data_IF_875627446008
#
_entry.id   IF_875627446008
#
_cell.length_a   1.000
_cell.length_b   1.000
_cell.length_c   1.000
_cell.angle_alpha   90.00
_cell.angle_beta   90.00
_cell.angle_gamma   90.00
#
_symmetry.space_group_name_H-M   'P 1'
#
loop_
_entity.id
_entity.type
_entity.pdbx_description
1 polymer ?
#
# COMPACT_ATOMS: atom_id res chain seq x y z
N UNK A 1 2.78 -16.48 -21.52
CA UNK A 1 2.38 -15.28 -22.25
C UNK A 1 1.72 -14.46 -22.40
N UNK A 2 0.32 -14.70 -21.37
CA UNK A 2 -1.05 -13.76 -21.25
C UNK A 2 -0.33 -13.39 -19.97
N UNK A 3 0.26 -13.54 -19.02
CA UNK A 3 0.67 -12.94 -17.88
C UNK A 3 1.55 -11.92 -17.53
N UNK A 4 2.37 -12.15 -19.07
CA UNK A 4 3.46 -10.69 -19.00
C UNK A 4 2.66 -10.00 -19.90
N UNK A 5 2.20 -10.33 -20.73
CA UNK A 5 1.15 -9.11 -21.52
C UNK A 5 0.24 -8.03 -20.33
N UNK A 6 -0.15 -8.84 -19.88
CA UNK A 6 -1.26 -8.36 -19.02
C UNK A 6 -0.67 -7.34 -17.72
N UNK A 7 0.95 -7.82 -17.48
CA UNK A 7 1.68 -6.97 -16.39
C UNK A 7 2.13 -5.84 -17.27
N UNK A 8 2.58 -6.86 -18.06
CA UNK A 8 3.19 -4.98 -19.44
C UNK A 8 2.32 -4.17 -19.56
N UNK A 9 1.08 -4.43 -19.70
CA UNK A 9 0.04 -3.41 -20.00
C UNK A 9 -0.40 -2.32 -18.42
N UNK A 10 -0.35 -3.24 -17.33
CA UNK A 10 -0.60 -2.23 -16.02
C UNK A 10 0.58 -1.64 -15.64
N UNK A 11 1.99 -2.04 -16.43
CA UNK A 11 3.34 -1.50 -15.88
C UNK A 11 3.54 -0.40 -17.18
N UNK A 12 3.11 -0.15 -18.02
CA UNK A 12 2.26 0.57 -19.31
C UNK A 12 1.37 1.64 -18.99
N UNK A 13 0.71 0.93 -18.32
CA UNK A 13 -0.28 2.67 -17.77
C UNK A 13 0.53 3.38 -16.69
N UNK A 14 0.95 2.51 -15.40
CA UNK A 14 1.60 3.16 -14.29
C UNK A 14 2.84 4.14 -14.91
N UNK A 15 3.63 3.94 -15.87
CA UNK A 15 4.72 4.42 -16.89
C UNK A 15 4.05 5.76 -17.31
N UNK A 16 2.63 5.73 -17.70
CA UNK A 16 2.24 7.02 -18.37
C UNK A 16 1.69 8.19 -16.98
N UNK A 17 0.70 6.94 -16.45
CA UNK A 17 -0.08 7.89 -15.05
C UNK A 17 0.72 8.56 -14.24
N UNK A 18 2.06 7.82 -13.70
CA UNK A 18 3.16 8.07 -12.80
C UNK A 18 4.82 8.44 -13.66
N UNK A 19 4.14 9.04 -14.71
CA UNK A 19 5.91 9.28 -15.28
C UNK A 19 5.96 10.18 -14.49
N UNK A 20 5.63 11.47 -14.23
CA UNK A 20 6.34 13.03 -13.63
C UNK A 20 6.92 12.39 -12.22
N UNK A 21 6.21 11.57 -11.71
CA UNK A 21 6.80 11.24 -10.18
C UNK A 21 7.85 10.18 -10.29
N UNK A 22 8.04 9.17 -11.38
CA UNK A 22 8.91 8.57 -11.74
C UNK A 22 10.56 9.11 -12.50
N UNK A 23 9.89 9.69 -13.44
CA UNK A 23 11.19 9.85 -14.27
C UNK A 23 11.29 12.07 -14.11
N UNK A 24 10.42 12.36 -13.94
CA UNK A 24 9.93 13.90 -13.54
C UNK A 24 10.35 14.42 -12.29
N UNK A 25 10.31 15.97 -11.91
CA UNK A 25 10.66 16.60 -10.60
C UNK A 25 9.67 16.60 -9.53
N UNK A 26 7.99 16.35 -10.06
CA UNK A 26 6.91 16.15 -9.23
C UNK A 26 7.16 15.36 -7.92
N UNK A 27 7.18 15.27 -6.74
CA UNK A 27 6.70 14.36 -5.65
C UNK A 27 5.41 13.85 -5.57
N UNK A 28 5.15 13.30 -4.69
CA UNK A 28 3.77 12.35 -4.59
C UNK A 28 3.66 12.76 -3.48
N UNK A 29 3.68 14.09 -2.93
CA UNK A 29 3.50 14.79 -2.28
C UNK A 29 2.03 15.77 -1.95
N UNK A 30 0.86 15.95 -1.54
CA UNK A 30 -0.13 16.73 -1.59
C UNK A 30 -0.02 17.96 -0.73
N UNK A 31 -0.58 19.31 -1.27
CA UNK A 31 -0.52 20.67 -0.44
C UNK A 31 -1.63 20.88 -0.39
N UNK A 32 -2.90 19.99 -1.00
CA UNK A 32 -4.27 20.57 -1.17
C UNK A 32 -5.46 20.12 0.23
N UNK A 33 -6.53 20.46 -0.10
CA UNK A 33 -7.48 20.29 0.59
C UNK A 33 -7.21 18.66 1.25
N UNK A 34 -6.74 18.24 2.58
CA UNK A 34 -6.30 16.85 3.14
C UNK A 34 -4.58 17.24 2.64
N UNK A 35 -4.17 18.24 3.17
CA UNK A 35 -2.49 17.96 2.51
C UNK A 35 -2.08 16.99 4.09
N UNK A 36 -2.40 15.75 4.18
CA UNK A 36 -2.28 14.74 5.17
C UNK A 36 -0.97 14.69 4.84
N UNK A 37 -0.74 14.11 3.35
CA UNK A 37 0.70 13.61 2.84
C UNK A 37 2.19 14.25 3.10
N UNK A 38 1.55 15.84 3.04
CA UNK A 38 2.70 16.61 3.54
C UNK A 38 3.11 17.18 4.86
N UNK A 39 1.78 17.08 5.71
CA UNK A 39 1.50 18.08 7.16
C UNK A 39 1.67 16.42 8.68
N UNK A 40 1.12 15.43 7.70
CA UNK A 40 1.34 14.16 9.08
C UNK A 40 1.77 12.71 8.28
N UNK A 41 1.93 12.19 7.05
CA UNK A 41 2.68 11.11 6.82
C UNK A 41 4.06 11.46 6.45
N UNK A 42 4.15 12.21 5.58
CA UNK A 42 6.07 12.32 5.30
C UNK A 42 6.66 12.62 6.46
N UNK A 43 6.08 13.76 7.35
CA UNK A 43 6.72 13.84 8.59
C UNK A 43 7.21 12.77 9.50
N UNK A 44 6.38 11.84 9.40
CA UNK A 44 6.03 11.03 10.56
C UNK A 44 7.20 9.79 9.68
N UNK A 45 6.92 9.46 8.26
CA UNK A 45 8.34 8.40 7.80
C UNK A 45 9.54 9.18 8.07
N UNK A 46 9.54 10.54 7.56
CA UNK A 46 11.06 11.05 7.97
C UNK A 46 11.27 11.20 9.49
N UNK A 47 10.73 11.18 10.20
CA UNK A 47 11.00 11.21 11.67
C UNK A 47 11.35 9.49 12.20
N UNK A 48 10.47 8.35 12.15
CA UNK A 48 10.91 7.25 11.69
C UNK A 48 12.45 7.00 11.87
N UNK A 49 12.22 7.17 10.05
CA UNK A 49 13.54 6.88 9.86
C UNK A 49 14.82 7.38 10.27
N UNK A 50 15.16 8.95 10.76
CA UNK A 50 15.87 9.58 11.75
C UNK A 50 15.99 8.89 12.87
N UNK A 51 15.17 8.15 13.63
CA UNK A 51 15.04 7.81 15.44
C UNK A 51 15.75 6.75 14.71
N UNK A 52 15.60 5.45 13.87
CA UNK A 52 16.24 4.24 13.59
C UNK A 52 17.18 4.22 13.10
N UNK A 53 17.73 5.53 12.59
CA UNK A 53 19.32 5.75 12.03
C UNK A 53 20.00 6.15 12.88
N UNK A 54 19.61 6.58 14.13
CA UNK A 54 20.10 7.54 15.29
C UNK A 54 19.99 6.31 16.48
N UNK A 55 19.81 5.53 16.16
CA UNK A 55 19.66 4.18 17.72
C UNK A 55 18.16 4.72 18.23
N UNK A 56 17.69 5.43 18.30
CA UNK A 56 16.79 6.03 19.21
C UNK A 56 15.42 5.23 19.13
N UNK A 57 15.33 3.93 19.96
CA UNK A 57 13.86 3.14 20.01
C UNK A 57 12.91 3.23 21.15
N UNK A 58 12.74 4.54 21.34
CA UNK A 58 11.94 4.99 22.44
C UNK A 58 10.38 5.03 22.39
N UNK A 59 10.09 5.16 22.86
CA UNK A 59 8.09 4.57 22.45
C UNK A 59 8.16 6.10 22.84
N UNK A 60 8.26 6.89 23.22
CA UNK A 60 7.59 8.29 23.59
C UNK A 60 8.65 9.09 22.67
N UNK A 61 7.95 9.97 21.54
CA UNK A 61 8.43 10.75 20.65
C UNK A 61 7.89 12.19 20.73
N UNK A 62 8.88 12.87 21.25
CA UNK A 62 9.22 14.30 21.61
C UNK A 62 8.90 14.91 20.11
N UNK A 63 9.38 14.86 19.06
CA UNK A 63 9.89 15.67 18.03
C UNK A 63 8.29 15.90 17.47
N UNK A 64 7.16 15.07 17.79
CA UNK A 64 6.09 15.29 16.50
C UNK A 64 4.79 16.06 17.70
N UNK A 65 4.12 17.28 17.48
CA UNK A 65 3.59 17.70 18.53
C UNK A 65 4.26 18.21 19.70
N UNK A 66 3.27 17.62 20.65
CA UNK A 66 3.91 18.09 22.49
C UNK A 66 3.87 17.12 22.69
N UNK A 67 4.85 16.18 21.78
CA UNK A 67 5.01 14.44 22.37
C UNK A 67 3.91 13.73 21.92
N UNK A 68 3.78 12.26 21.43
CA UNK A 68 3.70 11.66 21.37
C UNK A 68 3.82 9.91 21.67
N UNK A 69 2.63 9.05 21.69
CA UNK A 69 3.74 7.68 21.76
C UNK A 69 3.60 6.92 20.01
N UNK A 70 4.86 6.37 19.93
CA UNK A 70 4.64 5.62 18.62
C UNK A 70 3.39 4.28 18.57
N UNK A 71 2.86 4.31 19.36
CA UNK A 71 1.37 3.44 19.31
C UNK A 71 0.78 3.78 18.83
N UNK A 72 0.46 4.90 19.00
CA UNK A 72 -0.85 6.42 18.04
C UNK A 72 -0.42 6.30 16.52
N UNK A 73 0.37 5.93 16.58
CA UNK A 73 1.01 5.61 14.79
C UNK A 73 0.78 4.47 14.41
N UNK A 74 0.39 3.09 15.20
CA UNK A 74 0.52 2.07 14.83
C UNK A 74 0.27 1.42 13.52
N UNK A 75 -0.28 2.16 12.79
CA UNK A 75 -0.80 1.90 11.73
C UNK A 75 -0.27 1.83 10.69
N UNK A 76 0.07 3.15 10.77
CA UNK A 76 1.65 3.67 10.05
C UNK A 76 2.82 3.42 10.04
N UNK A 77 2.92 2.70 11.28
CA UNK A 77 4.25 1.89 11.20
C UNK A 77 3.83 0.36 10.99
N UNK A 78 2.97 -0.30 10.98
CA UNK A 78 2.69 -1.71 10.75
C UNK A 78 2.31 -1.83 9.38
N UNK A 79 2.11 -0.73 8.58
CA UNK A 79 1.66 -1.21 7.34
C UNK A 79 2.82 -1.88 6.20
N UNK A 80 2.83 -2.57 5.71
CA UNK A 80 3.04 -3.22 5.17
C UNK A 80 4.36 -2.55 4.39
N UNK A 81 3.91 -1.71 3.26
CA UNK A 81 4.08 -0.49 2.54
C UNK A 81 4.47 1.01 3.48
N UNK A 82 4.24 1.31 4.53
CA UNK A 82 4.98 1.90 5.46
C UNK A 82 6.32 1.43 5.77
N UNK A 83 6.14 0.22 6.27
CA UNK A 83 7.50 -0.55 6.93
C UNK A 83 8.50 -0.29 5.69
N UNK A 84 8.18 -0.77 4.46
CA UNK A 84 9.02 -0.65 2.77
C UNK A 84 9.14 0.38 3.18
N UNK A 85 8.87 1.41 3.00
CA UNK A 85 9.52 3.30 2.97
C UNK A 85 10.14 3.45 4.31
N UNK A 86 9.87 2.58 5.46
CA UNK A 86 10.77 3.09 6.52
C UNK A 86 12.22 2.61 6.48
N UNK A 87 12.47 1.02 6.10
CA UNK A 87 13.19 0.64 5.91
C UNK A 87 14.12 0.98 4.54
N UNK A 88 13.55 1.25 3.92
CA UNK A 88 14.29 1.40 2.58
C UNK A 88 14.77 3.22 2.66
N UNK A 89 14.65 3.53 3.60
CA UNK A 89 14.63 5.80 3.98
C UNK A 89 15.80 5.02 5.14
N UNK A 90 16.09 4.25 5.77
CA UNK A 90 17.28 3.36 6.92
C UNK A 90 18.11 3.36 5.72
N UNK A 91 18.10 2.40 5.27
CA UNK A 91 19.20 1.36 3.88
C UNK A 91 19.79 2.98 2.99
N UNK A 92 18.80 3.17 2.15
CA UNK A 92 19.02 4.43 1.15
C UNK A 92 19.38 5.98 1.29
N UNK A 93 18.83 6.03 2.68
CA UNK A 93 19.08 7.47 2.91
C UNK A 93 17.42 8.13 3.07
N UNK A 94 17.45 9.01 4.05
CA UNK A 94 16.23 10.04 4.69
C UNK A 94 15.55 10.78 3.18
N UNK A 95 16.53 11.17 2.43
CA UNK A 95 16.04 11.79 1.63
C UNK A 95 15.59 11.12 0.26
N UNK A 96 15.50 10.03 0.33
CA UNK A 96 14.85 8.97 -1.04
C UNK A 96 13.61 8.15 -0.09
N UNK A 97 12.87 9.05 1.13
CA UNK A 97 11.81 8.64 1.64
C UNK A 97 10.73 9.20 0.38
N UNK A 98 10.52 10.45 0.06
CA UNK A 98 9.64 10.60 -0.95
C UNK A 98 9.51 10.05 -2.00
N UNK A 99 10.72 9.00 -2.88
CA UNK A 99 10.58 8.62 -3.88
C UNK A 99 10.12 7.48 -3.47
N UNK A 100 10.29 6.36 -2.20
CA UNK A 100 10.03 5.47 -1.99
C UNK A 100 8.51 5.47 -1.53
N UNK A 101 7.90 6.67 -1.27
CA UNK A 101 6.32 6.81 -0.95
C UNK A 101 5.76 6.14 -2.76
N UNK A 102 6.20 7.12 -3.71
CA UNK A 102 6.04 6.52 -5.50
C UNK A 102 6.00 5.17 -5.76
N UNK A 103 7.27 4.56 -4.72
CA UNK A 103 7.15 3.25 -5.41
C UNK A 103 6.40 2.17 -4.23
N UNK A 104 5.70 2.78 -3.42
CA UNK A 104 5.03 2.21 -2.36
C UNK A 104 3.14 2.13 -3.15
N UNK A 105 3.24 3.27 -3.71
CA UNK A 105 2.03 3.31 -4.30
C UNK A 105 1.52 2.70 -5.64
N UNK A 106 3.00 2.81 -6.65
CA UNK A 106 3.16 1.76 -7.04
C UNK A 106 2.60 0.03 -7.11
N UNK A 107 3.75 -0.25 -6.36
CA UNK A 107 3.76 -1.81 -5.68
C UNK A 107 2.00 -1.71 -5.36
N UNK A 108 1.36 -0.87 -4.47
CA UNK A 108 -0.29 -1.22 -4.48
C UNK A 108 -0.79 -1.52 -5.42
N UNK A 109 -0.56 -0.69 -6.55
CA UNK A 109 -1.53 -0.53 -7.87
C UNK A 109 -1.16 -2.25 -8.55
N UNK A 110 -0.24 -2.66 -8.59
CA UNK A 110 0.32 -3.66 -8.95
C UNK A 110 -0.49 -5.55 -8.30
N UNK A 111 -0.30 -4.81 -7.69
CA UNK A 111 -0.91 -5.90 -6.28
C UNK A 111 -1.98 -6.08 -6.49
N UNK A 112 -2.62 -5.20 -6.46
CA UNK A 112 -3.88 -4.57 -6.30
C UNK A 112 -4.74 -5.15 -7.85
N UNK A 113 -4.27 -5.11 -9.00
CA UNK A 113 -4.39 -5.62 -10.25
C UNK A 113 -4.17 -7.14 -10.54
N UNK A 114 -3.37 -7.43 -9.63
CA UNK A 114 -2.99 -9.55 -10.15
C UNK A 114 -3.57 -9.70 -8.50
N UNK A 115 -4.32 -9.29 -7.34
CA UNK A 115 -5.19 -10.11 -6.41
C UNK A 115 -6.39 -9.99 -7.18
N UNK A 116 -6.86 -8.90 -7.61
CA UNK A 116 -8.42 -8.77 -8.18
C UNK A 116 -8.37 -9.67 -9.26
N UNK A 117 -7.55 -9.58 -9.82
CA UNK A 117 -7.59 -10.52 -11.48
C UNK A 117 -7.84 -11.96 -11.08
N UNK A 118 -6.69 -12.09 -9.99
CA UNK A 118 -6.76 -13.72 -9.24
C UNK A 118 -7.94 -13.84 -8.71
N UNK A 119 -8.38 -13.06 -7.88
CA UNK A 119 -9.79 -13.22 -7.29
C UNK A 119 -11.02 -13.79 -8.42
N UNK A 120 -11.17 -12.95 -9.19
CA UNK A 120 -12.11 -13.44 -10.34
C UNK A 120 -11.74 -14.59 -11.12
N UNK A 121 -10.90 -14.55 -11.31
CA UNK A 121 -10.42 -16.24 -11.88
C UNK A 121 -11.03 -17.33 -10.58
N UNK A 122 -10.88 -17.20 -9.60
CA UNK A 122 -11.73 -18.20 -8.48
C UNK A 122 -13.32 -18.59 -8.90
N UNK A 123 -14.11 -17.54 -9.80
CA UNK A 123 -15.18 -17.66 -10.50
C UNK A 123 -15.53 -18.10 -11.52
N UNK A 124 -13.87 -18.62 -12.23
CA UNK A 124 -14.03 -19.52 -13.23
C UNK A 124 -14.50 -18.53 -14.66
N UNK A 125 -14.36 -16.81 -14.56
CA UNK A 125 -14.93 -16.13 -15.73
C UNK A 125 -13.60 -16.39 -16.76
N UNK A 126 -13.68 -15.99 -17.78
CA UNK A 126 -12.74 -15.65 -18.59
C UNK A 126 -11.20 -14.81 -18.58
N UNK A 127 -10.21 -15.48 -18.90
CA UNK A 127 -9.20 -14.62 -18.61
C UNK A 127 -9.63 -13.53 -18.87
N UNK A 128 -9.62 -13.13 -20.04
CA UNK A 128 -9.95 -11.42 -20.57
C UNK A 128 -10.81 -10.31 -19.68
N UNK A 129 -12.17 -11.20 -19.10
CA UNK A 129 -12.79 -10.51 -18.06
C UNK A 129 -11.78 -10.40 -16.92
N UNK A 130 -11.39 -11.86 -16.09
CA UNK A 130 -10.28 -11.00 -15.11
C UNK A 130 -9.18 -10.03 -14.78
N UNK A 131 -8.74 -10.36 -16.40
CA UNK A 131 -7.63 -9.30 -16.81
C UNK A 131 -8.64 -7.53 -16.64
N UNK A 132 -9.43 -7.13 -17.53
CA UNK A 132 -10.03 -6.22 -17.08
C UNK A 132 -10.68 -5.58 -16.17
N UNK A 133 -11.04 -7.00 -14.94
CA UNK A 133 -11.51 -6.46 -13.94
C UNK A 133 -10.46 -6.03 -12.87
N UNK A 134 -9.30 -6.90 -13.08
CA UNK A 134 -8.10 -6.42 -12.39
C UNK A 134 -8.01 -4.96 -12.39
N UNK A 135 -7.36 -4.98 -13.85
CA UNK A 135 -6.95 -3.62 -14.48
C UNK A 135 -8.40 -2.30 -14.10
N UNK A 136 -9.52 -2.12 -14.24
CA UNK A 136 -10.25 -1.43 -13.74
C UNK A 136 -9.90 -1.39 -11.72
N UNK A 137 -10.59 -2.34 -11.40
CA UNK A 137 -10.18 -2.02 -9.62
C UNK A 137 -8.56 -1.58 -9.51
N UNK A 138 -7.22 -1.84 -10.27
CA UNK A 138 -6.25 -1.66 -9.48
C UNK A 138 -6.37 0.49 -10.39
N UNK A 139 -7.27 0.96 -10.99
CA UNK A 139 -7.05 2.29 -11.88
C UNK A 139 -9.08 2.64 -11.24
N UNK A 140 -8.84 2.60 -10.47
CA UNK A 140 -10.66 3.36 -9.74
C UNK A 140 -9.90 4.25 -9.31
N UNK A 141 -11.32 5.17 -9.63
CA UNK A 141 -10.77 6.88 -8.78
C UNK A 141 -10.82 6.68 -7.46
N UNK A 142 -10.75 5.91 -6.26
CA UNK A 142 -10.65 5.21 -4.86
C UNK A 142 -9.10 5.41 -4.90
N UNK A 143 -8.59 4.65 -5.32
CA UNK A 143 -6.84 4.25 -5.47
C UNK A 143 -6.07 5.36 -6.13
N UNK A 144 -6.57 6.15 -7.23
CA UNK A 144 -5.93 7.22 -7.86
C UNK A 144 -6.71 8.35 -7.15
N UNK A 145 -7.47 8.85 -6.52
CA UNK A 145 -7.59 10.00 -5.96
C UNK A 145 -7.53 10.00 -3.96
N UNK A 146 -7.74 8.70 -3.11
CA UNK A 146 -7.13 8.54 -2.35
C UNK A 146 -5.78 7.64 -2.02
N UNK A 147 -5.29 8.09 -2.92
CA UNK A 147 -3.73 7.66 -3.28
C UNK A 147 -2.79 8.28 -2.30
N UNK A 148 -3.21 9.50 -2.16
CA UNK A 148 -2.44 10.49 -0.84
C UNK A 148 -2.65 10.04 0.20
N UNK A 149 -3.71 9.17 0.54
CA UNK A 149 -3.92 8.77 2.17
C UNK A 149 -3.43 6.96 1.95
N UNK A 150 -1.81 7.46 1.91
CA UNK A 150 -1.16 5.66 2.00
C UNK A 150 -1.39 4.67 3.00
N UNK A 151 -2.15 4.92 3.71
CA UNK A 151 -2.81 3.46 4.37
C UNK A 151 -4.56 2.95 3.27
N UNK A 152 -4.49 4.08 3.00
CA UNK A 152 -6.26 3.47 1.97
C UNK A 152 -5.88 2.42 0.94
N UNK A 153 -4.84 2.78 0.13
CA UNK A 153 -4.39 2.07 -0.76
C UNK A 153 -4.24 0.64 -0.10
N UNK A 154 -3.52 0.50 1.00
CA UNK A 154 -3.52 -0.98 1.75
C UNK A 154 -4.72 -1.60 2.22
N UNK A 155 -5.77 -1.08 2.29
CA UNK A 155 -6.97 -1.12 3.00
C UNK A 155 -7.53 -2.49 1.81
N UNK A 156 -7.70 -1.51 0.64
CA UNK A 156 -7.81 -2.25 -0.67
C UNK A 156 -7.33 -3.71 -0.65
N UNK A 157 -6.61 -3.89 -0.78
CA UNK A 157 -5.32 -4.90 -0.99
C UNK A 157 -5.92 -6.07 0.18
N UNK A 158 -5.90 -5.83 1.27
CA UNK A 158 -6.59 -6.56 2.48
C UNK A 158 -7.97 -6.93 1.93
N UNK A 159 -9.13 -6.08 1.58
CA UNK A 159 -10.23 -6.85 1.00
C UNK A 159 -10.22 -7.72 0.11
N UNK A 160 -9.30 -7.50 -0.87
CA UNK A 160 -9.13 -8.63 -1.68
C UNK A 160 -8.60 -9.84 -1.42
N UNK A 161 -7.70 -9.95 -0.62
CA UNK A 161 -7.39 -11.07 0.59
C UNK A 161 -8.00 -11.51 1.34
N UNK A 162 -8.81 -10.86 1.84
CA UNK A 162 -10.24 -11.22 2.58
C UNK A 162 -11.13 -12.14 1.89
N UNK A 163 -11.63 -11.47 1.08
CA UNK A 163 -12.27 -11.93 -0.46
C UNK A 163 -11.68 -13.51 -0.85
N UNK A 164 -10.30 -13.42 -1.61
CA UNK A 164 -9.92 -14.62 -1.66
C UNK A 164 -10.28 -15.61 -0.84
N UNK A 165 -9.70 -15.56 0.59
CA UNK A 165 -9.64 -16.59 1.43
C UNK A 165 -10.88 -17.12 1.65
N UNK A 166 -11.99 -16.07 2.24
CA UNK A 166 -13.07 -16.66 2.68
C UNK A 166 -13.72 -17.92 0.77
N UNK A 167 -13.29 -17.22 -0.35
CA UNK A 167 -13.52 -17.86 -1.47
C UNK A 167 -13.59 -19.50 -1.35
N UNK A 168 -11.62 -19.38 -1.29
CA UNK A 168 -11.16 -20.31 -1.11
C UNK A 168 -11.40 -21.24 0.32
N UNK A 169 -12.22 -20.71 1.36
CA UNK A 169 -12.76 -21.99 2.19
C UNK A 169 -14.09 -22.35 1.56
N UNK A 170 -14.74 -21.35 0.95
CA UNK A 170 -15.94 -22.04 0.53
C UNK A 170 -15.75 -22.74 -0.44
N UNK A 171 -14.95 -23.20 -1.46
CA UNK A 171 -14.33 -23.73 -2.49
C UNK A 171 -13.98 -25.15 -1.54
N UNK A 172 -13.52 -25.09 -0.20
CA UNK A 172 -12.42 -26.19 0.51
C UNK A 172 -12.05 -25.84 1.75
N UNK A 173 -12.35 -26.22 3.04
CA UNK A 173 -12.12 -26.63 3.95
C UNK A 173 -10.25 -26.95 4.42
N UNK A 174 -9.63 -25.73 4.56
CA UNK A 174 -7.77 -26.14 4.62
C UNK A 174 -7.90 -25.04 5.84
N UNK A 175 -6.65 -25.40 6.45
CA UNK A 175 -6.13 -24.90 8.29
C UNK A 175 -5.90 -23.14 7.36
N UNK A 176 -4.56 -23.47 6.46
CA UNK A 176 -3.62 -22.49 5.91
C UNK A 176 -4.91 -21.40 5.36
N UNK A 177 -6.16 -21.51 4.80
CA UNK A 177 -7.14 -20.39 4.22
C UNK A 177 -7.36 -19.60 5.21
N UNK A 178 -8.13 -20.60 6.97
CA UNK A 178 -8.63 -20.00 8.09
C UNK A 178 -7.29 -18.98 8.48
N UNK A 179 -5.75 -19.36 8.64
CA UNK A 179 -4.89 -18.61 8.91
C UNK A 179 -4.89 -17.58 8.29
N UNK A 180 -5.07 -17.32 6.97
CA UNK A 180 -4.65 -16.51 5.70
C UNK A 180 -6.16 -14.97 6.11
N UNK A 181 -7.28 -15.84 5.85
CA UNK A 181 -8.46 -15.16 6.34
C UNK A 181 -8.34 -14.35 8.24
N UNK A 182 -7.92 -15.07 8.68
CA UNK A 182 -7.86 -14.17 10.31
C UNK A 182 -6.34 -13.76 9.73
N UNK A 183 -5.41 -13.31 9.60
CA UNK A 183 -4.21 -12.53 9.42
C UNK A 183 -4.35 -11.67 8.61
N UNK A 184 -5.35 -11.52 7.29
CA UNK A 184 -5.48 -10.44 6.65
C UNK A 184 -6.79 -9.83 7.48
N UNK A 185 -7.81 -10.27 8.17
CA UNK A 185 -8.45 -9.52 8.68
C UNK A 185 -7.98 -8.38 10.07
N UNK A 186 -7.36 -9.63 10.53
CA UNK A 186 -6.07 -9.03 11.75
C UNK A 186 -4.93 -7.62 11.20
N UNK A 187 -4.50 -7.91 10.32
CA UNK A 187 -3.53 -6.96 9.64
C UNK A 187 -4.80 -5.60 9.01
N UNK A 188 -5.88 -5.78 8.16
CA UNK A 188 -6.61 -4.63 8.07
C UNK A 188 -7.61 -4.18 8.97
N UNK A 189 -7.45 -4.58 10.80
CA UNK A 189 -7.85 -3.62 11.90
C UNK A 189 -6.97 -2.75 12.26
N UNK A 190 -5.81 -3.50 12.36
CA UNK A 190 -4.20 -3.13 12.15
C UNK A 190 -3.90 -1.74 11.45
N UNK A 191 -4.79 -1.72 10.12
CA UNK A 191 -4.02 -0.72 9.21
C UNK A 191 -5.25 0.47 9.69
N UNK A 192 -6.57 -0.03 10.21
CA UNK A 192 -7.82 0.97 10.56
C UNK A 192 -7.76 1.35 11.55
N UNK A 193 -6.84 1.19 12.51
CA UNK A 193 -6.60 1.69 14.30
C UNK A 193 -6.07 3.41 14.04
N UNK A 194 -6.63 4.28 13.70
CA UNK A 194 -6.44 5.89 12.90
C UNK A 194 -6.92 6.37 13.98
#
# INVERSE_FOLDING_TARGET
IRDRLYIGFVGITIAYVFHDFIWGEKLFLYTDIGSDTMQQYYPYYMNCVRRISEGSFSIWNWDYGLGTSLINNISQTLDPFGLFVILGGVVFGIGKVKRLLVVAQILKIILSALLCRYFLKLFHVSERAACIGGYLYAFNGYLMLWGQHYLLGTICIYLLLILIFLEKLIQEFKVRYVMGLGISVAASIICLLY
#
